data_IF_134092974873
#
_entry.id   IF_134092974873
#
_cell.length_a   1.000
_cell.length_b   1.000
_cell.length_c   1.000
_cell.angle_alpha   90.00
_cell.angle_beta   90.00
_cell.angle_gamma   90.00
#
_symmetry.space_group_name_H-M   'P 1'
#
loop_
_entity.id
_entity.type
_entity.pdbx_description
1 polymer ?
#
# COMPACT_ATOMS: atom_id res chain seq x y z
N UNK A 1 3.78 17.49 -27.15
CA UNK A 1 5.34 16.85 -26.95
C UNK A 1 5.10 15.89 -26.12
N UNK A 2 5.33 14.29 -26.60
CA UNK A 2 4.96 13.10 -26.02
C UNK A 2 5.81 13.39 -24.79
N UNK A 3 5.84 13.62 -23.25
CA UNK A 3 6.62 13.27 -22.34
C UNK A 3 7.05 11.85 -22.62
N UNK A 4 8.32 11.70 -23.06
CA UNK A 4 9.38 10.35 -22.98
C UNK A 4 9.06 9.77 -21.61
N UNK A 5 8.84 8.70 -21.57
CA UNK A 5 8.66 7.69 -19.91
C UNK A 5 9.91 7.51 -19.98
N UNK A 6 10.69 7.94 -18.77
CA UNK A 6 12.26 7.48 -18.69
C UNK A 6 12.17 6.24 -17.88
N UNK A 7 12.21 5.15 -18.23
CA UNK A 7 12.48 3.96 -17.82
C UNK A 7 13.04 4.16 -15.66
N UNK A 8 14.24 4.74 -15.61
CA UNK A 8 14.41 4.97 -14.34
C UNK A 8 14.05 5.82 -13.49
N UNK A 9 12.78 6.93 -13.42
CA UNK A 9 11.96 7.70 -13.31
C UNK A 9 10.80 6.32 -12.76
N UNK A 10 10.50 5.86 -13.55
CA UNK A 10 9.11 4.74 -13.40
C UNK A 10 9.50 3.51 -12.72
N UNK A 11 10.93 3.00 -12.77
CA UNK A 11 11.46 2.73 -11.46
C UNK A 11 11.44 2.67 -9.86
N UNK A 12 11.69 4.22 -9.92
CA UNK A 12 11.59 4.70 -8.90
C UNK A 12 10.45 5.15 -8.18
N UNK A 13 9.21 5.80 -9.13
CA UNK A 13 7.96 6.08 -8.77
C UNK A 13 7.60 4.89 -8.63
N UNK A 14 7.36 3.71 -9.28
CA UNK A 14 7.13 2.76 -8.51
C UNK A 14 7.44 1.75 -7.02
N UNK A 15 8.69 1.64 -6.72
CA UNK A 15 9.31 1.76 -5.92
C UNK A 15 8.97 2.43 -4.25
N UNK A 16 8.95 3.95 -4.63
CA UNK A 16 8.80 4.25 -3.80
C UNK A 16 6.92 4.53 -3.30
N UNK A 17 6.15 4.24 -4.20
CA UNK A 17 4.91 3.63 -4.07
C UNK A 17 4.27 2.31 -3.25
N UNK A 18 5.25 1.32 -3.77
CA UNK A 18 5.48 0.26 -2.84
C UNK A 18 5.99 0.58 -1.39
N UNK A 19 6.97 1.04 -1.52
CA UNK A 19 7.35 1.80 0.19
C UNK A 19 6.31 2.49 1.03
N UNK A 20 5.38 2.99 0.26
CA UNK A 20 4.54 4.02 1.11
C UNK A 20 3.31 3.44 1.18
N UNK A 21 3.17 2.42 0.43
CA UNK A 21 1.71 1.31 0.51
C UNK A 21 2.27 0.22 1.83
N UNK A 22 3.71 0.06 2.34
CA UNK A 22 3.64 -1.19 3.21
C UNK A 22 3.99 -0.01 4.75
N UNK A 23 3.98 1.12 4.31
CA UNK A 23 4.21 1.77 5.38
C UNK A 23 2.93 2.13 5.78
N UNK A 24 2.04 2.81 5.16
CA UNK A 24 0.62 2.57 5.50
C UNK A 24 -0.52 1.09 5.75
N UNK A 25 -0.15 0.30 5.18
CA UNK A 25 -0.42 -1.10 5.71
C UNK A 25 0.10 -1.48 6.97
N UNK A 26 1.10 -1.55 7.65
CA UNK A 26 1.95 -1.33 8.99
C UNK A 26 1.02 -0.42 9.81
N UNK A 27 0.87 0.47 9.34
CA UNK A 27 -0.14 1.96 10.38
C UNK A 27 -1.59 1.62 10.21
N UNK A 28 -1.82 0.87 9.59
CA UNK A 28 -3.54 0.31 9.59
C UNK A 28 -3.41 -0.51 10.23
N UNK A 29 -2.97 -1.83 10.16
CA UNK A 29 -2.88 -2.45 11.32
C UNK A 29 -2.63 -2.40 12.76
N UNK A 30 -1.63 -1.36 12.66
CA UNK A 30 -1.27 -0.99 14.62
C UNK A 30 -2.77 -0.23 14.77
N UNK A 31 -3.42 0.79 14.36
CA UNK A 31 -4.89 1.32 13.97
C UNK A 31 -5.51 0.36 14.73
N UNK A 32 -5.85 -0.35 13.64
CA UNK A 32 -6.87 -1.91 14.03
C UNK A 32 -6.62 -2.55 15.25
N UNK A 33 -5.65 -2.61 15.40
CA UNK A 33 -5.33 -3.19 16.94
C UNK A 33 -6.10 -2.55 17.84
N UNK A 34 -5.38 -1.28 18.19
CA UNK A 34 -5.96 -0.30 19.19
C UNK A 34 -7.13 0.19 19.68
N UNK A 35 -8.16 0.18 18.03
CA UNK A 35 -9.45 0.71 17.45
C UNK A 35 -10.45 -0.86 18.38
N UNK A 36 -9.58 -2.23 18.06
CA UNK A 36 -10.52 -3.03 18.51
C UNK A 36 -10.61 -3.36 20.22
N UNK A 37 -8.96 -2.91 20.88
CA UNK A 37 -9.25 -2.68 22.20
C UNK A 37 -9.73 -1.54 22.36
N UNK A 38 -10.38 -0.51 22.45
CA UNK A 38 -11.25 -0.18 22.68
C UNK A 38 -12.38 -0.59 22.72
N UNK A 39 -13.18 -1.34 21.97
CA UNK A 39 -14.27 -2.02 21.46
C UNK A 39 -14.92 -1.69 20.44
N UNK A 40 -14.15 -1.25 19.18
CA UNK A 40 -14.99 -0.84 18.00
C UNK A 40 -14.64 -1.88 16.69
N UNK A 41 -14.89 -3.16 17.30
CA UNK A 41 -14.90 -4.41 16.46
C UNK A 41 -14.67 -3.88 14.73
N UNK A 42 -16.27 -3.97 15.17
CA UNK A 42 -16.26 -3.11 13.30
C UNK A 42 -15.74 -2.64 12.41
N UNK A 43 -15.32 -1.56 13.13
CA UNK A 43 -14.18 -0.43 12.35
C UNK A 43 -12.83 -0.78 12.31
N UNK A 44 -12.60 -1.71 13.68
CA UNK A 44 -11.55 -2.49 13.50
C UNK A 44 -11.25 -3.41 11.89
N UNK A 45 -12.05 -3.70 11.74
CA UNK A 45 -12.68 -4.71 10.41
C UNK A 45 -12.17 -4.07 9.60
N UNK A 46 -13.11 -3.12 9.46
CA UNK A 46 -12.74 -2.32 7.88
C UNK A 46 -11.59 -1.69 7.71
N UNK A 47 -10.76 -1.28 9.34
CA UNK A 47 -9.27 -1.03 8.47
C UNK A 47 -8.26 -1.86 8.54
N UNK A 48 -8.57 -3.00 8.96
CA UNK A 48 -7.91 -4.14 8.38
C UNK A 48 -8.11 -4.83 7.10
N UNK A 49 -9.67 -4.68 6.66
CA UNK A 49 -9.90 -4.65 5.25
C UNK A 49 -8.79 -3.62 4.14
N UNK A 50 -8.91 -2.27 4.75
CA UNK A 50 -7.93 -1.19 4.24
C UNK A 50 -6.32 -2.03 4.21
N UNK A 51 -5.81 -2.50 4.82
CA UNK A 51 -4.27 -3.06 4.95
C UNK A 51 -4.59 -4.07 3.77
N UNK A 52 -5.55 -5.12 3.80
CA UNK A 52 -5.36 -5.88 2.90
C UNK A 52 -5.29 -5.47 1.84
N UNK A 53 -5.95 -4.75 1.55
CA UNK A 53 -6.47 -3.79 0.21
C UNK A 53 -5.09 -3.13 -0.20
N UNK A 54 -4.20 -2.59 0.24
CA UNK A 54 -3.13 -1.51 0.13
C UNK A 54 -2.04 -3.25 0.02
N UNK A 55 -1.77 -3.66 0.54
CA UNK A 55 -0.82 -4.80 0.37
C UNK A 55 -1.28 -5.80 -1.14
N UNK A 56 -2.12 -5.74 -1.53
CA UNK A 56 -2.80 -6.03 -3.06
C UNK A 56 -2.30 -5.36 -3.87
N UNK A 57 -2.39 -4.02 -3.52
CA UNK A 57 -1.74 -2.72 -4.12
C UNK A 57 -0.27 -3.09 -4.21
N UNK A 58 0.08 -3.21 -3.52
CA UNK A 58 1.66 -3.02 -3.82
C UNK A 58 2.15 -4.74 -4.26
N UNK A 59 1.26 -5.77 -4.18
CA UNK A 59 2.10 -7.05 -4.97
C UNK A 59 1.70 -6.32 -6.39
N UNK A 60 0.41 -5.43 -6.76
CA UNK A 60 0.31 -5.21 -7.93
C UNK A 60 1.82 -4.57 -8.71
N UNK A 61 1.81 -3.26 -8.28
CA UNK A 61 2.63 -2.49 -8.20
C UNK A 61 4.32 -3.05 -8.19
N UNK A 62 4.61 -4.11 -7.19
CA UNK A 62 5.76 -5.22 -7.67
C UNK A 62 5.53 -6.35 -8.81
N UNK A 63 4.69 -6.47 -9.40
CA UNK A 63 4.54 -6.70 -10.70
C UNK A 63 4.53 -5.84 -12.09
N UNK A 64 4.39 -4.84 -11.68
CA UNK A 64 4.22 -3.97 -12.79
C UNK A 64 5.76 -3.48 -12.70
N UNK A 65 6.37 -3.03 -11.41
CA UNK A 65 7.87 -3.26 -11.94
C UNK A 65 8.66 -4.13 -12.20
N UNK A 66 8.55 -5.34 -11.94
CA UNK A 66 8.85 -6.65 -12.76
C UNK A 66 8.99 -6.71 -14.68
N UNK A 67 8.15 -5.57 -14.98
CA UNK A 67 8.21 -5.68 -16.31
C UNK A 67 8.42 -4.39 -17.01
N UNK A 68 9.20 -3.52 -16.25
CA UNK A 68 9.97 -2.75 -16.81
C UNK A 68 11.88 -3.51 -17.25
#
# INVERSE_FOLDING_TARGET
MTTEIDRDKLTHLLEHWIEHNHSHSKSFKEWAEKVKEAGYDELAEDILLAEKKMDECSAVLEKAREKL
#
